data_IF_022834378726
#
_entry.id   IF_022834378726
#
_cell.length_a   1.000
_cell.length_b   1.000
_cell.length_c   1.000
_cell.angle_alpha   90.00
_cell.angle_beta   90.00
_cell.angle_gamma   90.00
#
_symmetry.space_group_name_H-M   'P 1'
#
loop_
_entity.id
_entity.type
_entity.pdbx_description
1 polymer ?
#
# COMPACT_ATOMS: atom_id res chain seq x y z
N UNK A 1 -56.46 22.39 -13.29
CA UNK A 1 -56.06 21.46 -12.46
C UNK A 1 -55.59 20.50 -13.00
N UNK A 2 -57.06 19.74 -13.81
CA UNK A 2 -56.28 18.13 -13.93
C UNK A 2 -55.13 17.56 -14.88
N UNK A 3 -55.14 18.24 -16.26
CA UNK A 3 -54.02 18.51 -16.81
C UNK A 3 -52.09 18.65 -15.90
N UNK A 4 -52.58 19.57 -15.08
CA UNK A 4 -51.17 19.99 -13.93
C UNK A 4 -51.01 19.06 -13.22
N UNK A 5 -51.57 18.20 -12.94
CA UNK A 5 -51.35 17.15 -11.73
C UNK A 5 -51.50 16.28 -12.94
N UNK A 6 -51.51 15.38 -13.85
CA UNK A 6 -51.29 14.44 -14.27
C UNK A 6 -49.76 14.86 -14.67
N UNK A 7 -49.12 16.25 -15.68
CA UNK A 7 -48.06 16.21 -15.56
C UNK A 7 -47.01 16.36 -14.52
N UNK A 8 -47.60 16.77 -13.34
CA UNK A 8 -46.69 16.54 -11.95
C UNK A 8 -46.38 14.72 -11.99
N UNK A 9 -47.29 14.30 -11.94
CA UNK A 9 -47.48 12.82 -11.47
C UNK A 9 -46.19 12.04 -12.62
N UNK A 10 -46.56 12.42 -13.82
CA UNK A 10 -45.66 12.03 -15.44
C UNK A 10 -44.36 12.39 -15.11
N UNK A 11 -43.95 13.33 -14.51
CA UNK A 11 -42.45 14.22 -14.10
C UNK A 11 -42.14 13.28 -13.16
N UNK A 12 -42.83 12.92 -11.79
CA UNK A 12 -42.66 12.35 -10.70
C UNK A 12 -41.89 10.60 -11.00
N UNK A 13 -42.56 10.20 -11.97
CA UNK A 13 -42.99 9.00 -12.47
C UNK A 13 -40.84 8.62 -13.20
N UNK A 14 -40.80 9.88 -14.28
CA UNK A 14 -39.80 9.75 -14.83
C UNK A 14 -37.98 10.03 -14.01
N UNK A 15 -38.62 10.88 -13.24
CA UNK A 15 -37.46 10.96 -12.22
C UNK A 15 -37.40 9.47 -11.42
N UNK A 16 -38.39 9.07 -10.82
CA UNK A 16 -38.07 7.96 -9.99
C UNK A 16 -37.68 7.02 -11.06
N UNK A 17 -37.75 6.76 -12.28
CA UNK A 17 -37.11 5.44 -13.11
C UNK A 17 -35.87 5.66 -13.72
N UNK A 18 -35.61 7.31 -13.24
CA UNK A 18 -34.73 7.56 -13.29
C UNK A 18 -33.28 7.61 -12.62
N UNK A 19 -33.65 7.40 -11.16
CA UNK A 19 -32.63 7.66 -10.18
C UNK A 19 -33.14 6.04 -9.92
N UNK A 20 -33.94 5.32 -10.19
CA UNK A 20 -33.72 4.14 -10.40
C UNK A 20 -32.87 3.16 -11.18
N UNK A 21 -32.64 3.43 -12.27
CA UNK A 21 -31.75 3.11 -13.34
C UNK A 21 -30.42 3.51 -12.91
N UNK A 22 -30.18 4.90 -12.28
CA UNK A 22 -28.68 4.92 -11.62
C UNK A 22 -28.44 4.71 -10.65
N UNK A 23 -29.12 4.27 -10.04
CA UNK A 23 -28.97 3.44 -8.73
C UNK A 23 -28.34 1.87 -9.03
N UNK A 24 -29.35 1.48 -10.19
CA UNK A 24 -28.76 -0.04 -10.19
C UNK A 24 -27.85 -0.15 -11.26
N UNK A 25 -27.10 0.63 -12.09
CA UNK A 25 -26.43 0.92 -12.76
C UNK A 25 -24.66 1.14 -11.71
N UNK A 26 -25.03 2.23 -10.55
CA UNK A 26 -24.42 2.30 -9.79
C UNK A 26 -23.78 1.00 -8.84
N UNK A 27 -25.06 0.51 -8.60
CA UNK A 27 -24.91 -0.94 -7.67
C UNK A 27 -24.12 -2.18 -8.23
N UNK A 28 -24.35 -2.18 -9.91
CA UNK A 28 -23.61 -3.20 -11.01
C UNK A 28 -22.48 -2.88 -10.75
N UNK A 29 -21.96 -1.55 -11.30
CA UNK A 29 -20.71 -0.85 -11.45
C UNK A 29 -19.98 -1.09 -10.25
N UNK A 30 -20.35 -1.13 -8.83
CA UNK A 30 -19.97 -1.36 -7.41
C UNK A 30 -19.73 -2.81 -7.15
N UNK A 31 -20.37 -3.95 -7.79
CA UNK A 31 -20.86 -5.30 -7.61
C UNK A 31 -19.79 -5.94 -8.93
N UNK A 32 -19.15 -5.72 -10.03
CA UNK A 32 -18.74 -5.70 -10.68
C UNK A 32 -17.11 -4.70 -10.87
N UNK A 33 -17.00 -3.63 -9.79
CA UNK A 33 -15.44 -3.65 -9.88
C UNK A 33 -14.75 -4.88 -9.97
N UNK A 34 -13.70 -4.41 -10.83
CA UNK A 34 -11.99 -5.84 -11.09
C UNK A 34 -12.62 -6.82 -11.62
N UNK A 35 -13.86 -7.23 -12.23
CA UNK A 35 -14.60 -8.20 -12.40
C UNK A 35 -14.34 -7.86 -14.18
N UNK A 36 -13.23 -8.35 -14.64
CA UNK A 36 -13.12 -8.40 -15.73
C UNK A 36 -13.72 -10.02 -16.82
N UNK A 37 -15.15 -10.05 -17.59
CA UNK A 37 -15.39 -10.99 -17.98
C UNK A 37 -14.14 -11.93 -18.79
N UNK A 38 -13.61 -13.03 -18.81
CA UNK A 38 -12.82 -13.63 -19.55
C UNK A 38 -13.31 -14.14 -20.69
N UNK A 39 -14.37 -14.46 -20.33
CA UNK A 39 -15.47 -15.17 -21.72
C UNK A 39 -16.23 -14.17 -22.96
N UNK A 40 -16.37 -12.59 -22.64
CA UNK A 40 -16.65 -11.49 -23.05
C UNK A 40 -15.29 -11.61 -24.02
N UNK A 41 -14.55 -11.74 -24.02
CA UNK A 41 -13.30 -10.84 -25.16
C UNK A 41 -12.36 -11.89 -24.76
N UNK A 42 -11.67 -12.61 -25.62
CA UNK A 42 -10.51 -13.34 -25.38
C UNK A 42 -8.95 -12.17 -26.08
N UNK A 43 -9.14 -10.61 -26.14
CA UNK A 43 -8.31 -9.77 -26.17
C UNK A 43 -8.18 -9.10 -24.34
N UNK A 44 -7.87 -10.63 -23.48
CA UNK A 44 -7.37 -10.28 -22.57
C UNK A 44 -5.64 -9.72 -22.86
N UNK A 45 -5.03 -8.92 -21.86
CA UNK A 45 -3.90 -8.09 -22.40
C UNK A 45 -3.09 -9.30 -22.07
N UNK A 46 -2.20 -9.24 -22.93
CA UNK A 46 -0.98 -10.43 -22.81
C UNK A 46 -0.12 -9.95 -21.90
N UNK A 47 -0.62 -10.36 -20.73
CA UNK A 47 -0.03 -9.78 -19.32
C UNK A 47 1.44 -10.92 -19.23
N UNK A 48 2.51 -10.29 -19.96
CA UNK A 48 3.37 -10.73 -19.72
C UNK A 48 3.92 -10.47 -17.72
N UNK A 49 3.31 -11.65 -17.73
CA UNK A 49 3.52 -11.74 -16.05
C UNK A 49 5.11 -11.98 -15.67
N UNK A 50 5.55 -10.69 -15.23
CA UNK A 50 6.84 -10.69 -14.78
C UNK A 50 7.03 -10.88 -13.38
N UNK A 51 7.32 -11.95 -13.02
CA UNK A 51 7.00 -12.53 -11.67
C UNK A 51 7.63 -11.80 -10.79
N UNK A 52 6.94 -11.53 -9.76
CA UNK A 52 7.85 -10.91 -8.24
C UNK A 52 8.00 -11.83 -6.82
N UNK A 53 9.56 -11.82 -6.09
CA UNK A 53 9.65 -12.38 -5.16
C UNK A 53 9.95 -11.40 -3.90
N UNK A 54 9.30 -11.96 -2.55
CA UNK A 54 9.75 -11.30 -1.43
C UNK A 54 11.14 -11.42 -1.14
N UNK A 55 11.93 -10.34 -0.52
CA UNK A 55 13.52 -10.84 -0.79
C UNK A 55 13.78 -10.05 0.98
N UNK A 56 14.79 -10.49 1.24
CA UNK A 56 15.36 -9.61 2.35
C UNK A 56 16.91 -9.17 2.22
N UNK A 57 17.35 -8.17 1.85
CA UNK A 57 18.36 -8.16 0.83
C UNK A 57 19.30 -7.69 2.38
N UNK A 58 18.61 -6.50 2.47
CA UNK A 58 19.04 -6.00 4.03
C UNK A 58 20.20 -6.78 5.04
N UNK A 59 19.80 -7.90 4.63
CA UNK A 59 20.99 -8.85 5.68
C UNK A 59 22.19 -9.56 5.13
N UNK A 60 22.68 -9.27 3.83
CA UNK A 60 23.30 -9.33 3.08
C UNK A 60 24.67 -8.15 3.30
N UNK A 61 25.97 -8.90 3.50
CA UNK A 61 27.41 -7.49 2.80
C UNK A 61 26.91 -7.15 1.53
N UNK A 62 27.36 -5.57 1.63
CA UNK A 62 27.63 -5.08 -0.16
C UNK A 62 28.61 -6.29 -1.22
N UNK A 63 29.32 -7.12 -0.46
CA UNK A 63 30.02 -7.94 -1.26
C UNK A 63 29.50 -9.16 -1.87
N UNK A 64 28.13 -9.71 -1.32
CA UNK A 64 27.39 -10.92 -1.81
C UNK A 64 25.81 -10.65 -2.29
N UNK A 65 25.63 -9.27 -2.13
CA UNK A 65 24.25 -8.60 -2.81
C UNK A 65 24.44 -8.94 -4.19
N UNK A 66 25.49 -9.08 -4.91
CA UNK A 66 25.56 -9.18 -6.74
C UNK A 66 24.98 -10.54 -6.84
N UNK A 67 25.61 -11.46 -5.98
CA UNK A 67 25.57 -12.80 -6.16
C UNK A 67 23.73 -13.23 -5.65
N UNK A 68 22.90 -13.07 -4.76
CA UNK A 68 21.55 -13.21 -4.74
C UNK A 68 20.69 -12.23 -5.39
N UNK A 69 21.39 -11.25 -5.73
CA UNK A 69 20.48 -10.01 -7.24
C UNK A 69 20.50 -11.00 -8.44
N UNK A 70 21.28 -11.58 -8.78
CA UNK A 70 22.24 -12.16 -9.94
C UNK A 70 21.30 -13.60 -9.98
N UNK A 71 20.97 -14.69 -8.68
CA UNK A 71 20.35 -15.79 -9.10
C UNK A 71 18.75 -15.31 -9.29
N UNK A 72 17.72 -13.73 -8.56
CA UNK A 72 17.00 -13.35 -8.91
C UNK A 72 16.72 -12.93 -9.92
N UNK A 73 17.26 -12.30 -10.34
CA UNK A 73 17.15 -12.40 -11.92
C UNK A 73 18.02 -13.40 -12.90
N UNK A 74 18.56 -14.13 -12.69
CA UNK A 74 18.85 -15.65 -13.74
C UNK A 74 17.28 -16.44 -13.15
N UNK A 75 16.60 -16.47 -12.41
CA UNK A 75 15.31 -16.88 -11.79
C UNK A 75 14.06 -16.59 -12.88
N UNK A 76 14.46 -15.79 -13.45
CA UNK A 76 13.75 -14.71 -13.69
C UNK A 76 12.41 -13.99 -13.56
N UNK A 77 12.70 -13.35 -12.22
CA UNK A 77 12.27 -12.69 -11.12
C UNK A 77 12.51 -11.02 -11.94
N UNK A 78 11.24 -10.19 -12.20
CA UNK A 78 11.50 -8.47 -12.30
C UNK A 78 11.21 -8.08 -10.98
N UNK A 79 10.18 -8.48 -10.73
CA UNK A 79 9.89 -7.51 -9.36
C UNK A 79 10.15 -7.62 -8.09
N UNK A 80 11.13 -7.22 -7.27
CA UNK A 80 11.66 -7.17 -5.78
C UNK A 80 10.84 -6.44 -4.69
N UNK A 81 10.46 -6.98 -3.83
CA UNK A 81 9.44 -6.43 -2.59
C UNK A 81 10.46 -7.03 -1.33
N UNK A 82 10.79 -5.38 -1.17
CA UNK A 82 11.59 -5.29 -0.36
C UNK A 82 11.23 -4.32 0.76
N UNK A 83 11.68 -4.87 2.16
CA UNK A 83 11.04 -4.02 3.67
C UNK A 83 12.34 -2.84 3.81
N UNK A 84 11.74 -1.71 3.59
CA UNK A 84 12.59 -0.25 4.63
C UNK A 84 11.64 -0.32 5.66
N UNK A 85 12.83 -0.83 6.77
CA UNK A 85 12.42 -0.93 8.29
C UNK A 85 12.35 1.04 8.95
N UNK A 86 11.66 2.06 9.06
CA UNK A 86 12.04 3.15 9.45
C UNK A 86 12.52 3.09 10.93
N UNK A 87 11.76 2.07 11.90
CA UNK A 87 12.82 2.07 13.28
C UNK A 87 14.22 1.33 12.82
N UNK A 88 14.70 0.99 11.90
CA UNK A 88 16.36 0.50 11.70
C UNK A 88 16.52 1.98 11.00
N UNK A 89 16.40 2.32 10.13
CA UNK A 89 17.00 3.34 9.34
C UNK A 89 16.96 4.85 10.13
N UNK A 90 16.18 4.83 11.10
CA UNK A 90 16.10 6.61 12.13
C UNK A 90 16.21 6.11 13.23
N UNK A 91 17.38 5.34 13.81
CA UNK A 91 16.60 4.67 15.22
C UNK A 91 16.48 5.92 16.40
N UNK A 92 17.35 7.40 16.26
CA UNK A 92 16.98 8.37 16.75
C UNK A 92 16.36 9.11 16.10
N UNK A 93 15.46 10.30 16.57
CA UNK A 93 14.91 11.37 15.87
C UNK A 93 15.92 12.47 15.55
N UNK A 94 15.97 12.56 13.89
CA UNK A 94 16.43 13.06 13.27
C UNK A 94 17.51 12.46 12.81
N UNK A 95 18.22 11.41 12.77
CA UNK A 95 19.56 10.48 12.99
C UNK A 95 19.27 9.23 12.09
N UNK A 96 19.24 9.84 10.70
CA UNK A 96 18.92 8.77 9.65
C UNK A 96 20.11 8.06 9.06
N UNK A 97 20.56 6.89 8.97
CA UNK A 97 21.46 5.89 8.53
C UNK A 97 20.69 5.68 7.16
N UNK A 98 21.91 5.39 6.30
CA UNK A 98 21.44 5.16 4.61
C UNK A 98 22.04 4.25 4.13
N UNK A 99 22.91 4.10 4.89
CA UNK A 99 24.02 2.79 4.91
C UNK A 99 24.01 1.91 4.03
N UNK A 100 23.20 0.80 4.54
CA UNK A 100 22.36 -0.03 4.65
C UNK A 100 21.41 0.04 2.56
N UNK A 101 20.82 0.76 2.42
CA UNK A 101 20.21 0.91 1.41
C UNK A 101 20.98 1.60 -0.08
N UNK A 102 22.18 2.63 0.54
CA UNK A 102 22.99 3.22 -0.46
C UNK A 102 23.87 1.81 -1.09
N UNK A 103 24.22 0.88 0.05
CA UNK A 103 25.04 -0.14 -0.52
C UNK A 103 24.07 -1.05 -1.44
N UNK A 104 22.30 -1.29 -1.12
CA UNK A 104 21.40 -2.13 -2.32
C UNK A 104 21.37 -1.30 -3.22
N UNK A 105 21.30 0.11 -2.78
CA UNK A 105 21.15 0.80 -4.31
C UNK A 105 22.12 0.69 -5.63
N UNK A 106 23.53 0.82 -5.23
CA UNK A 106 24.63 0.45 -5.67
C UNK A 106 24.64 -0.75 -6.08
N UNK A 107 24.26 -1.41 -5.82
CA UNK A 107 23.89 -3.08 -6.23
C UNK A 107 22.95 -3.18 -7.62
N UNK A 108 21.81 -3.15 -6.83
CA UNK A 108 20.87 -2.62 -8.10
C UNK A 108 21.22 -2.03 -9.67
N UNK A 109 22.22 -0.71 -9.30
CA UNK A 109 22.57 -0.44 -10.69
C UNK A 109 22.71 -1.27 -11.73
N UNK A 110 23.78 -2.67 -11.44
CA UNK A 110 24.32 -3.59 -12.16
C UNK A 110 23.23 -4.21 -12.88
N UNK A 111 22.23 -4.65 -12.17
CA UNK A 111 20.61 -4.80 -12.45
C UNK A 111 19.32 -4.20 -12.67
N UNK A 112 19.31 -3.44 -14.00
CA UNK A 112 18.34 -2.86 -14.53
C UNK A 112 17.03 -3.35 -14.87
N UNK A 113 16.98 -4.89 -15.08
CA UNK A 113 15.50 -5.79 -15.00
C UNK A 113 15.10 -5.61 -13.69
N UNK A 114 15.83 -5.55 -12.33
CA UNK A 114 15.04 -5.80 -11.36
C UNK A 114 14.51 -4.33 -11.13
N UNK A 115 12.78 -4.56 -10.49
CA UNK A 115 11.91 -3.28 -10.11
C UNK A 115 12.02 -3.72 -8.45
N UNK A 116 12.67 -2.68 -7.77
CA UNK A 116 11.99 -2.60 -6.37
C UNK A 116 10.76 -2.09 -6.02
N UNK A 117 9.45 -2.94 -5.27
CA UNK A 117 8.78 -2.38 -4.60
C UNK A 117 9.17 -2.28 -3.65
N UNK A 118 9.51 -1.42 -2.64
CA UNK A 118 9.49 -1.15 -0.98
C UNK A 118 8.67 -1.18 -0.45
N UNK A 119 8.29 -1.45 0.64
CA UNK A 119 7.33 -1.72 1.70
C UNK A 119 8.15 -0.83 2.77
N UNK A 120 7.41 0.61 2.97
CA UNK A 120 7.75 1.47 4.12
C UNK A 120 7.48 1.16 5.44
N UNK A 121 7.86 0.90 6.03
CA UNK A 121 6.97 -0.17 7.42
C UNK A 121 7.53 0.33 9.44
N UNK A 122 6.87 0.32 10.04
CA UNK A 122 7.54 0.23 11.47
C UNK A 122 7.63 1.50 11.79
N UNK A 123 7.74 1.98 13.27
CA UNK A 123 7.72 3.04 13.76
C UNK A 123 9.04 2.66 14.83
N UNK A 124 9.89 4.09 14.84
CA UNK A 124 11.11 3.62 15.81
C UNK A 124 10.47 4.52 17.50
N UNK A 125 10.87 3.89 18.22
CA UNK A 125 10.42 4.17 19.46
C UNK A 125 10.27 5.57 20.08
N UNK A 126 11.07 6.81 19.51
CA UNK A 126 10.65 7.55 19.67
C UNK A 126 9.43 8.76 18.47
N UNK A 127 9.10 7.51 18.22
CA UNK A 127 7.70 8.12 16.77
C UNK A 127 6.76 7.66 17.23
N UNK A 128 6.58 5.83 17.93
CA UNK A 128 5.40 5.13 17.95
C UNK A 128 4.56 5.90 18.67
N UNK A 129 3.07 4.85 18.88
CA UNK A 129 1.87 5.47 19.62
C UNK A 129 2.28 4.61 20.53
N UNK A 130 2.57 4.67 21.84
CA UNK A 130 2.54 3.69 23.24
C UNK A 130 1.49 3.50 24.08
N UNK A 131 0.23 3.28 22.55
CA UNK A 131 -1.57 2.80 23.11
C UNK A 131 -1.03 1.18 23.26
N UNK A 132 -0.20 0.63 22.72
CA UNK A 132 0.03 -1.04 23.17
C UNK A 132 -0.24 -1.19 24.50
N UNK A 133 -1.23 -2.30 24.71
CA UNK A 133 -1.50 -3.19 25.87
C UNK A 133 -0.42 -3.89 26.39
N UNK A 134 1.07 -3.53 26.78
CA UNK A 134 1.71 -3.46 27.05
C UNK A 134 2.93 -4.31 26.98
N UNK A 135 3.41 -4.41 25.60
CA UNK A 135 4.45 -4.40 24.69
C UNK A 135 4.73 -4.09 23.72
N UNK A 136 5.39 -3.17 23.85
CA UNK A 136 5.82 -2.13 22.69
C UNK A 136 6.18 -2.75 21.19
N UNK A 137 5.58 -3.09 20.01
CA UNK A 137 6.22 -3.23 19.04
C UNK A 137 6.37 -2.30 18.03
N UNK A 138 7.42 -2.73 17.32
CA UNK A 138 7.74 -2.04 16.28
C UNK A 138 7.07 -1.74 15.27
N UNK A 139 5.78 -2.57 14.83
CA UNK A 139 4.61 -2.38 13.95
C UNK A 139 3.42 -1.45 14.30
N UNK A 140 3.63 -0.61 15.74
CA UNK A 140 2.63 0.10 15.99
C UNK A 140 2.91 1.05 15.15
N UNK A 141 1.97 2.10 14.47
CA UNK A 141 1.45 3.53 14.09
C UNK A 141 2.67 4.00 14.32
N UNK A 142 2.68 5.53 13.39
CA UNK A 142 3.15 6.18 14.51
C UNK A 142 2.67 7.50 15.33
N UNK A 143 2.90 7.77 16.31
CA UNK A 143 1.98 8.57 17.16
C UNK A 143 1.26 10.72 16.29
N UNK A 144 2.55 10.65 15.67
CA UNK A 144 2.57 11.70 14.55
C UNK A 144 2.49 11.33 13.44
N UNK A 145 1.32 11.23 12.48
CA UNK A 145 1.68 10.85 11.29
C UNK A 145 2.24 11.62 10.15
N UNK A 146 2.98 13.12 10.20
CA UNK A 146 3.74 13.71 9.85
C UNK A 146 5.21 13.42 9.62
N UNK A 147 5.61 12.45 10.89
CA UNK A 147 6.88 12.30 10.85
C UNK A 147 7.15 10.84 10.17
N UNK A 148 6.29 9.87 10.42
CA UNK A 148 6.07 8.89 9.04
C UNK A 148 5.95 9.58 7.81
N UNK A 149 5.78 10.65 7.31
CA UNK A 149 5.47 11.27 6.13
C UNK A 149 7.09 11.73 5.65
N UNK A 150 7.46 12.12 6.65
CA UNK A 150 8.67 13.20 6.44
C UNK A 150 9.65 12.31 5.68
N UNK A 151 9.64 10.97 6.82
CA UNK A 151 10.75 10.14 6.96
C UNK A 151 10.18 9.43 4.70
N UNK A 152 9.28 9.17 4.68
CA UNK A 152 8.85 8.31 3.58
C UNK A 152 9.23 9.13 2.17
N UNK A 153 9.08 10.43 2.85
CA UNK A 153 8.95 11.77 1.30
C UNK A 153 10.81 11.43 1.38
N UNK A 154 11.79 11.84 2.60
CA UNK A 154 13.37 11.72 2.32
C UNK A 154 13.57 10.28 1.95
N UNK A 155 13.13 9.33 1.84
CA UNK A 155 13.69 8.33 1.35
C UNK A 155 13.02 8.21 -0.34
N UNK A 156 11.92 8.57 -0.95
CA UNK A 156 11.30 8.91 -1.71
C UNK A 156 12.46 9.74 -2.46
N UNK A 157 13.17 11.19 -2.10
CA UNK A 157 13.56 12.26 -2.82
C UNK A 157 15.07 11.55 -2.78
N UNK A 158 15.15 10.83 -1.75
CA UNK A 158 16.77 9.82 -2.10
C UNK A 158 16.91 8.80 -3.11
N UNK A 159 16.25 8.06 -3.15
CA UNK A 159 15.94 6.78 -3.86
C UNK A 159 15.16 6.62 -4.88
N UNK A 160 14.13 7.74 -5.63
CA UNK A 160 13.22 7.75 -6.30
C UNK A 160 13.75 8.07 -7.64
N UNK A 161 15.15 7.97 -8.21
CA UNK A 161 16.00 7.39 -9.28
C UNK A 161 16.47 5.59 -9.71
N UNK A 162 15.44 4.97 -8.84
CA UNK A 162 15.96 3.47 -8.47
C UNK A 162 13.95 3.25 -8.51
N UNK A 163 13.58 3.48 -7.15
CA UNK A 163 11.96 2.85 -6.71
C UNK A 163 11.17 3.51 -7.35
N UNK A 164 10.34 3.24 -8.03
CA UNK A 164 9.19 4.16 -8.79
C UNK A 164 7.91 3.17 -7.48
N UNK A 165 7.79 2.11 -6.80
CA UNK A 165 6.62 1.42 -5.94
C UNK A 165 7.28 1.89 -4.53
N UNK A 166 6.27 1.90 -4.12
CA UNK A 166 6.68 2.86 -2.68
C UNK A 166 4.84 1.70 -2.19
N UNK A 167 5.26 0.74 -1.06
CA UNK A 167 3.63 -0.10 -0.49
C UNK A 167 3.92 0.36 1.04
N UNK A 168 2.79 0.90 1.13
CA UNK A 168 2.59 1.97 2.62
C UNK A 168 2.29 0.75 3.75
N UNK A 169 2.91 0.70 4.93
CA UNK A 169 2.57 -0.63 6.06
C UNK A 169 2.27 -1.97 5.12
N UNK A 170 2.24 -2.80 6.22
CA UNK A 170 2.00 -4.43 5.68
C UNK A 170 0.85 -4.85 6.92
N UNK A 171 0.01 -5.33 6.04
CA UNK A 171 -1.17 -6.28 6.95
C UNK A 171 -1.81 -5.38 8.03
N UNK A 172 -1.49 -4.14 8.60
CA UNK A 172 -2.77 -3.08 8.95
C UNK A 172 -3.70 -4.20 9.46
N UNK A 173 -4.64 -4.60 8.82
CA UNK A 173 -5.83 -5.84 9.10
C UNK A 173 -5.41 -6.91 10.64
N UNK A 174 -4.20 -6.87 10.62
CA UNK A 174 -3.94 -7.83 12.08
C UNK A 174 -3.21 -7.01 12.96
N UNK A 175 -3.87 -7.14 14.35
CA UNK A 175 -3.04 -6.51 15.67
C UNK A 175 -1.68 -6.71 15.69
N UNK A 176 -1.20 -7.68 15.19
CA UNK A 176 0.42 -8.02 15.62
C UNK A 176 1.35 -6.86 14.08
N UNK A 177 0.56 -6.91 13.33
CA UNK A 177 0.80 -5.60 12.24
C UNK A 177 0.63 -4.47 12.70
N UNK A 178 0.20 -4.03 13.77
CA UNK A 178 -0.67 -2.68 13.68
C UNK A 178 -0.76 -2.37 15.35
N UNK A 179 0.97 -3.14 15.93
CA UNK A 179 1.26 -2.46 17.29
C UNK A 179 0.65 -3.54 18.38
N UNK A 180 -0.14 -4.28 18.54
CA UNK A 180 -1.16 -4.82 19.10
C UNK A 180 -2.25 -4.39 19.31
N UNK A 181 -2.65 -3.32 18.64
CA UNK A 181 -3.98 -2.87 18.49
C UNK A 181 -4.66 -3.57 17.93
N UNK A 182 -6.34 -3.45 18.37
CA UNK A 182 -7.17 -4.12 17.13
C UNK A 182 -7.31 -2.99 15.96
N UNK A 183 -7.36 -3.77 14.52
CA UNK A 183 -7.44 -2.63 13.63
C UNK A 183 -8.77 -1.72 13.39
N UNK A 184 -7.45 -0.20 12.63
CA UNK A 184 -8.74 0.84 12.49
C UNK A 184 -7.76 0.99 10.86
N UNK A 185 -9.06 0.52 10.15
CA UNK A 185 -9.22 1.26 8.32
C UNK A 185 -8.99 2.82 8.31
N UNK A 186 -9.43 3.54 9.28
CA UNK A 186 -9.74 5.00 9.35
C UNK A 186 -8.41 5.99 9.64
N UNK A 187 -7.63 5.30 10.13
CA UNK A 187 -5.99 5.36 11.01
C UNK A 187 -5.25 4.81 9.97
N UNK A 188 -5.59 3.92 9.00
CA UNK A 188 -4.41 3.44 8.00
C UNK A 188 -4.35 4.51 6.77
N UNK A 189 -6.02 4.75 6.52
CA UNK A 189 -6.16 5.86 5.37
C UNK A 189 -5.00 6.77 5.57
N UNK A 190 -5.28 7.14 6.58
CA UNK A 190 -4.86 8.52 7.01
C UNK A 190 -3.15 8.52 7.22
N UNK A 191 -2.54 7.52 7.82
CA UNK A 191 -1.15 7.47 7.29
C UNK A 191 -0.75 7.15 6.19
N UNK A 192 -1.33 6.10 5.26
CA UNK A 192 -1.74 6.39 3.45
C UNK A 192 -1.36 7.57 2.75
N UNK A 193 -2.17 8.25 3.30
CA UNK A 193 -2.44 9.64 2.01
C UNK A 193 -1.37 10.73 2.74
N UNK A 194 -1.01 10.61 4.15
CA UNK A 194 0.20 11.34 4.76
C UNK A 194 1.62 11.02 4.07
N UNK A 195 1.67 9.79 4.31
CA UNK A 195 2.96 9.14 3.42
C UNK A 195 2.74 9.77 1.47
N UNK A 196 1.71 9.43 1.27
CA UNK A 196 1.39 9.84 -0.37
C UNK A 196 2.07 10.84 -0.31
N UNK A 197 1.00 11.92 -0.08
CA UNK A 197 1.38 13.17 -0.59
C UNK A 197 2.68 13.68 -0.17
N UNK A 198 3.80 13.01 0.74
CA UNK A 198 4.89 13.45 1.04
C UNK A 198 5.64 13.04 0.01
N UNK A 199 5.63 11.36 -0.79
CA UNK A 199 6.40 11.06 -1.50
C UNK A 199 6.20 11.54 -2.65
N UNK A 200 5.05 12.04 -3.19
CA UNK A 200 4.64 12.37 -4.12
C UNK A 200 5.23 14.33 -4.21
N UNK A 201 5.68 14.70 -3.38
CA UNK A 201 6.54 15.98 -3.78
C UNK A 201 7.69 15.55 -3.93
N UNK A 202 8.60 14.67 -3.34
CA UNK A 202 9.78 14.46 -3.52
C UNK A 202 9.75 13.60 -4.76
N UNK A 203 8.69 12.67 -5.58
CA UNK A 203 8.72 12.19 -6.66
C UNK A 203 7.41 12.19 -7.33
N UNK A 204 7.37 12.55 -8.48
CA UNK A 204 6.30 12.98 -8.99
C UNK A 204 5.91 11.55 -9.57
N UNK A 205 6.58 10.93 -9.68
CA UNK A 205 6.69 9.78 -10.96
C UNK A 205 6.02 8.48 -10.09
N UNK A 206 6.56 8.35 -8.49
CA UNK A 206 6.03 7.42 -7.73
C UNK A 206 4.84 6.49 -7.88
N UNK A 207 4.44 5.05 -7.84
CA UNK A 207 3.02 4.90 -7.56
C UNK A 207 3.44 4.18 -6.11
N UNK A 208 2.23 4.83 -6.07
CA UNK A 208 1.72 4.44 -4.38
C UNK A 208 0.61 3.04 -4.19
N UNK A 209 1.30 1.88 -3.26
CA UNK A 209 0.76 0.74 -3.32
C UNK A 209 0.43 0.78 -2.02
N UNK A 210 -1.25 0.24 -2.03
CA UNK A 210 -1.97 0.01 -0.29
C UNK A 210 -0.79 -1.09 -0.07
N UNK A 211 -1.39 -1.47 1.58
CA UNK A 211 -0.38 -2.23 2.04
C UNK A 211 -0.96 -3.58 1.73
N UNK A 212 -0.29 -4.56 2.11
CA UNK A 212 -0.89 -5.96 1.91
C UNK A 212 -2.10 -6.07 3.03
N UNK A 213 -3.15 -6.42 2.43
CA UNK A 213 -3.89 -7.14 3.52
C UNK A 213 -3.68 -8.66 3.45
N UNK A 214 -3.44 -9.36 5.10
CA UNK A 214 -3.36 -10.56 5.18
C UNK A 214 -4.64 -11.14 5.37
N UNK A 215 -5.05 -12.08 4.36
CA UNK A 215 -6.21 -12.64 4.33
C UNK A 215 -7.21 -13.94 5.32
N UNK A 216 -7.62 -12.92 5.97
CA UNK A 216 -8.14 -13.32 7.23
C UNK A 216 -9.82 -13.28 7.23
N UNK A 217 -10.09 -14.22 8.17
CA UNK A 217 -11.73 -14.59 8.27
C UNK A 217 -12.55 -13.84 8.75
N UNK A 218 -11.36 -13.31 9.84
CA UNK A 218 -12.46 -12.32 11.65
C UNK A 218 -13.04 -11.38 11.00
N UNK A 219 -14.53 -10.90 11.66
CA UNK A 219 -15.25 -10.17 11.77
C UNK A 219 -14.86 -8.71 12.62
N UNK A 220 -14.17 -8.98 13.78
CA UNK A 220 -13.71 -7.97 14.67
C UNK A 220 -12.71 -8.32 15.26
N UNK A 221 -12.30 -7.37 16.12
CA UNK A 221 -11.23 -8.03 17.86
C UNK A 221 -9.98 -7.33 16.25
N UNK A 222 -9.25 -8.75 17.13
CA UNK A 222 -7.34 -8.70 16.79
C UNK A 222 -7.10 -8.53 15.65
N UNK A 223 -7.81 -9.47 14.95
CA UNK A 223 -7.99 -8.80 13.34
C UNK A 223 -9.14 -8.76 12.55
N UNK A 224 -9.32 -8.22 11.57
CA UNK A 224 -10.56 -7.86 10.37
C UNK A 224 -10.17 -8.77 9.18
N UNK A 225 -10.58 -9.45 8.70
CA UNK A 225 -11.04 -9.92 7.37
C UNK A 225 -10.54 -8.83 6.25
N UNK A 226 -9.41 -9.36 5.16
CA UNK A 226 -8.94 -8.35 3.99
C UNK A 226 -10.24 -7.63 3.41
N UNK A 227 -11.25 -8.22 3.38
CA UNK A 227 -12.77 -7.85 2.82
C UNK A 227 -12.99 -6.88 3.51
N UNK A 228 -13.70 -6.79 4.78
CA UNK A 228 -13.61 -6.07 5.77
C UNK A 228 -13.14 -4.75 5.61
N UNK A 229 -12.00 -4.90 5.67
CA UNK A 229 -10.60 -3.88 6.07
C UNK A 229 -11.26 -3.02 4.84
N UNK A 230 -11.08 -3.64 3.65
CA UNK A 230 -11.35 -2.68 2.23
C UNK A 230 -12.59 -2.27 2.24
N UNK A 231 -13.43 -2.69 2.56
CA UNK A 231 -14.84 -1.86 2.89
C UNK A 231 -14.72 -0.67 3.35
N UNK A 232 -14.30 -1.01 4.65
CA UNK A 232 -13.81 0.31 5.18
C UNK A 232 -12.92 1.42 4.95
N UNK A 233 -12.29 1.14 4.27
CA UNK A 233 -11.33 2.18 3.43
C UNK A 233 -12.02 3.23 2.73
#
# INVERSE_FOLDING_TARGET
>A
MRKLVVLLVSILLVIGSLVATLGTLHLRDFELRGYVDPTANLDLPFAQHKPGVNVELLQYDSADLPHHLGRIESAGFRWIRQFAYWDEIEREDGEIDWSAWDQLARALEDFPQLEPLVVLMNSPAWAREERSAGIPSKTGPPQDLSRFAAFAGAFAGRFGGLVDYYQIWDEPNLADAWGGMDPRPAEYIALLDSARAAILRSDAAATIVAAGLAPTTETAGRNISDIRFLEAL
#
